data_IF_353845670756
#
_entry.id   IF_353845670756
#
_cell.length_a   1.000
_cell.length_b   1.000
_cell.length_c   1.000
_cell.angle_alpha   90.00
_cell.angle_beta   90.00
_cell.angle_gamma   90.00
#
_symmetry.space_group_name_H-M   'P 1'
#
loop_
_entity.id
_entity.type
_entity.pdbx_description
1 polymer ?
#
# COMPACT_ATOMS: atom_id res chain seq x y z
N UNK A 1 12.67 -17.40 -23.07
CA UNK A 1 12.21 -15.76 -21.51
C UNK A 1 12.65 -14.98 -22.63
N UNK A 2 11.69 -14.22 -22.74
CA UNK A 2 12.10 -12.83 -23.49
C UNK A 2 13.60 -12.43 -22.72
N UNK A 3 14.21 -11.80 -23.52
CA UNK A 3 15.82 -11.22 -23.30
C UNK A 3 16.01 -10.19 -23.55
N UNK A 4 14.68 -8.96 -24.17
CA UNK A 4 14.77 -7.80 -24.09
C UNK A 4 13.25 -6.78 -23.79
N UNK A 5 13.14 -6.74 -22.89
CA UNK A 5 12.22 -5.66 -21.78
C UNK A 5 11.87 -4.43 -22.48
N UNK A 6 10.52 -4.23 -23.29
CA UNK A 6 9.90 -3.14 -23.50
C UNK A 6 8.48 -2.45 -23.13
N UNK A 7 8.01 -1.50 -23.28
CA UNK A 7 7.01 -0.90 -22.72
C UNK A 7 5.85 -1.99 -22.77
N UNK A 8 5.54 -2.61 -24.06
CA UNK A 8 4.60 -3.70 -24.80
C UNK A 8 4.80 -4.62 -24.24
N UNK A 9 5.62 -5.28 -23.72
CA UNK A 9 5.77 -6.64 -23.11
C UNK A 9 4.82 -6.93 -22.05
N UNK A 10 3.92 -8.36 -22.52
CA UNK A 10 3.22 -8.40 -21.32
C UNK A 10 3.94 -9.10 -19.86
N UNK A 11 2.99 -8.36 -18.97
CA UNK A 11 3.31 -8.68 -17.65
C UNK A 11 3.81 -10.00 -17.16
N UNK A 12 3.06 -10.73 -17.68
CA UNK A 12 3.11 -12.37 -17.07
C UNK A 12 3.70 -13.23 -18.41
N UNK A 13 4.12 -12.77 -19.68
CA UNK A 13 4.59 -13.28 -20.74
C UNK A 13 6.05 -13.43 -20.80
N UNK A 14 6.39 -11.89 -19.79
CA UNK A 14 7.98 -11.67 -19.35
C UNK A 14 8.33 -12.65 -17.86
N UNK A 15 7.67 -12.91 -17.09
CA UNK A 15 7.97 -13.86 -15.81
C UNK A 15 7.72 -12.01 -14.51
N UNK A 16 7.28 -11.17 -14.79
CA UNK A 16 7.65 -10.09 -14.02
C UNK A 16 7.46 -10.32 -12.40
N UNK A 17 9.37 -10.08 -11.96
CA UNK A 17 8.89 -9.81 -9.99
C UNK A 17 9.80 -8.60 -9.89
N UNK A 18 9.15 -8.27 -8.71
CA UNK A 18 9.69 -7.38 -7.92
C UNK A 18 11.38 -7.34 -8.00
N UNK A 19 12.56 -7.62 -8.61
CA UNK A 19 13.35 -7.60 -8.89
C UNK A 19 14.23 -6.71 -9.31
N UNK A 20 15.61 -7.11 -9.32
CA UNK A 20 16.79 -6.19 -9.83
C UNK A 20 16.49 -6.09 -11.30
N UNK A 21 16.06 -6.88 -12.17
CA UNK A 21 16.19 -6.81 -13.66
C UNK A 21 14.94 -5.94 -13.77
N UNK A 22 13.77 -6.08 -13.24
CA UNK A 22 12.37 -5.25 -13.89
C UNK A 22 12.91 -3.78 -13.25
N UNK A 23 13.32 -3.77 -11.58
CA UNK A 23 14.07 -2.78 -11.35
C UNK A 23 15.00 -1.73 -12.09
N UNK A 24 15.89 -2.00 -12.94
CA UNK A 24 16.67 -1.89 -13.80
C UNK A 24 16.22 -1.55 -15.12
N UNK A 25 15.00 -2.20 -15.88
CA UNK A 25 14.19 -1.66 -16.87
C UNK A 25 13.41 -0.35 -16.40
N UNK A 26 12.93 -0.43 -15.49
CA UNK A 26 11.92 1.00 -14.57
C UNK A 26 12.49 2.14 -14.76
N UNK A 27 13.88 1.75 -14.08
CA UNK A 27 15.12 2.73 -13.34
C UNK A 27 15.68 3.67 -14.91
N UNK A 28 15.47 3.51 -15.94
CA UNK A 28 15.76 3.59 -17.88
C UNK A 28 14.58 4.41 -18.24
N UNK A 29 13.17 3.93 -17.87
CA UNK A 29 12.10 4.17 -18.31
C UNK A 29 11.66 5.64 -17.54
N UNK A 30 12.24 5.44 -16.10
CA UNK A 30 11.65 6.89 -15.29
C UNK A 30 12.86 7.81 -15.46
N UNK A 31 13.65 7.07 -15.38
CA UNK A 31 15.00 7.99 -15.16
C UNK A 31 15.49 8.56 -13.57
N UNK A 32 14.97 7.81 -12.87
CA UNK A 32 14.76 8.18 -11.63
C UNK A 32 16.36 7.04 -10.99
N UNK A 33 17.58 7.90 -10.54
CA UNK A 33 17.96 6.90 -9.77
C UNK A 33 18.23 5.81 -8.80
N UNK A 34 16.94 6.32 -7.87
CA UNK A 34 16.66 5.56 -7.03
C UNK A 34 15.06 5.17 -7.12
N UNK A 35 14.35 4.24 -8.20
CA UNK A 35 13.37 3.87 -8.32
C UNK A 35 12.82 2.65 -7.50
N UNK A 36 11.99 2.96 -7.31
CA UNK A 36 10.95 1.74 -6.29
C UNK A 36 9.93 1.68 -6.78
N UNK A 37 9.47 0.70 -6.82
CA UNK A 37 8.20 -0.13 -7.13
C UNK A 37 7.06 0.30 -6.22
N UNK A 38 6.44 0.91 -6.16
CA UNK A 38 5.24 1.64 -5.48
C UNK A 38 3.99 0.30 -5.24
N UNK A 39 3.30 1.01 -3.99
CA UNK A 39 2.50 -0.44 -3.30
C UNK A 39 1.46 -0.54 -4.08
N UNK A 40 0.88 0.44 -5.58
CA UNK A 40 -0.22 0.12 -6.13
C UNK A 40 0.42 -0.74 -7.35
N UNK A 41 1.43 -0.28 -7.81
CA UNK A 41 2.39 -1.21 -9.03
C UNK A 41 2.30 -2.87 -8.63
N UNK A 42 2.74 -3.33 -7.18
CA UNK A 42 2.83 -4.57 -6.23
C UNK A 42 1.58 -5.11 -6.78
N UNK A 43 0.21 -4.54 -5.97
CA UNK A 43 -1.20 -4.94 -5.98
C UNK A 43 -1.57 -5.14 -7.23
N UNK A 44 -0.99 -4.25 -8.28
CA UNK A 44 -1.59 -4.48 -9.78
C UNK A 44 -0.78 -5.96 -10.00
N UNK A 45 0.14 -6.10 -9.75
CA UNK A 45 1.11 -6.98 -10.73
C UNK A 45 0.80 -8.20 -10.00
N UNK A 46 0.58 -8.31 -8.56
CA UNK A 46 -0.28 -9.87 -8.30
C UNK A 46 -1.83 -9.80 -8.74
N UNK A 47 -2.57 -8.69 -8.62
CA UNK A 47 -3.95 -9.04 -9.26
C UNK A 47 -4.21 -9.24 -10.64
N UNK A 48 -3.29 -8.79 -11.74
CA UNK A 48 -3.17 -8.90 -13.04
C UNK A 48 -2.56 -10.68 -12.94
N UNK A 49 -1.97 -11.01 -12.06
CA UNK A 49 -1.10 -12.59 -11.93
C UNK A 49 -2.28 -13.56 -11.63
N UNK A 50 -3.00 -13.27 -10.41
CA UNK A 50 -4.26 -14.07 -10.24
C UNK A 50 -5.62 -13.76 -11.68
N UNK A 51 -5.66 -12.97 -12.10
CA UNK A 51 -6.79 -12.72 -13.07
C UNK A 51 -6.14 -13.24 -14.18
N UNK A 52 -4.87 -13.61 -14.39
CA UNK A 52 -4.28 -14.27 -15.83
C UNK A 52 -4.54 -13.35 -16.87
N UNK A 53 -4.84 -11.98 -17.06
CA UNK A 53 -5.08 -10.97 -18.11
C UNK A 53 -2.98 -10.77 -18.29
N UNK A 54 -3.81 -11.51 -19.61
CA UNK A 54 -2.36 -11.53 -20.91
C UNK A 54 -2.31 -10.23 -21.35
N UNK A 55 -3.34 -9.26 -21.21
CA UNK A 55 -3.19 -8.15 -22.28
C UNK A 55 -2.55 -7.43 -21.17
N UNK A 56 -2.20 -7.39 -20.58
CA UNK A 56 -1.71 -6.31 -19.47
C UNK A 56 -0.26 -6.60 -19.68
N UNK A 57 0.60 -5.08 -19.75
CA UNK A 57 1.83 -4.98 -20.22
C UNK A 57 2.72 -4.14 -19.02
N UNK A 58 4.28 -3.79 -19.30
CA UNK A 58 5.01 -3.50 -18.67
C UNK A 58 4.48 -1.55 -18.71
N UNK A 59 4.17 -1.13 -19.83
CA UNK A 59 3.53 0.14 -20.17
C UNK A 59 2.84 0.54 -19.15
N UNK A 60 1.52 -0.45 -19.40
CA UNK A 60 0.24 -0.32 -18.01
C UNK A 60 1.06 -0.23 -16.94
N UNK A 61 1.72 -1.00 -16.51
CA UNK A 61 2.51 -1.15 -15.26
C UNK A 61 3.18 0.40 -14.44
N UNK A 62 3.47 0.90 -15.59
CA UNK A 62 4.49 2.10 -15.71
C UNK A 62 3.00 3.44 -15.83
N UNK A 63 1.98 3.26 -16.20
CA UNK A 63 1.34 4.51 -16.10
C UNK A 63 0.06 4.07 -14.91
N UNK A 64 0.67 2.75 -13.77
CA UNK A 64 -0.23 2.86 -12.83
C UNK A 64 0.77 3.42 -11.90
N UNK A 65 2.49 4.04 -12.40
CA UNK A 65 3.23 4.22 -11.17
C UNK A 65 3.28 5.20 -11.61
N UNK A 66 2.98 6.19 -12.64
CA UNK A 66 2.31 7.52 -12.92
C UNK A 66 1.19 7.87 -12.44
N UNK A 67 0.40 7.55 -11.53
CA UNK A 67 -1.25 7.45 -11.30
C UNK A 67 -2.32 7.89 -12.50
N UNK A 68 -1.77 7.28 -13.71
CA UNK A 68 -2.77 7.78 -14.94
C UNK A 68 -3.27 6.46 -15.21
N UNK A 69 -3.15 5.24 -15.13
CA UNK A 69 -3.81 4.32 -14.60
C UNK A 69 -4.34 3.76 -13.33
N UNK A 70 -5.60 3.24 -13.41
CA UNK A 70 -5.85 2.16 -11.66
C UNK A 70 -6.23 0.73 -12.56
N UNK A 71 -5.88 -0.14 -11.84
CA UNK A 71 -6.09 -1.81 -12.02
C UNK A 71 -6.44 -2.34 -11.07
N UNK A 72 -5.81 -2.52 -10.22
CA UNK A 72 -6.09 -2.94 -8.36
C UNK A 72 -5.58 -1.71 -7.51
N UNK A 73 -6.57 -0.79 -6.72
CA UNK A 73 -6.08 0.14 -5.43
C UNK A 73 -5.99 -0.86 -4.53
N UNK A 74 -3.94 -1.24 -3.91
CA UNK A 74 -4.19 -1.76 -2.54
C UNK A 74 -4.70 -0.90 -1.40
N UNK A 75 -5.58 -1.33 -0.96
CA UNK A 75 -6.38 -0.87 0.11
C UNK A 75 -5.80 -0.55 1.09
N UNK A 76 -5.18 0.91 1.39
CA UNK A 76 -4.24 1.21 2.15
C UNK A 76 -4.81 1.16 3.59
N UNK A 77 -6.23 1.42 3.63
CA UNK A 77 -6.73 0.92 5.01
C UNK A 77 -6.50 0.05 5.69
N UNK A 78 -6.08 -1.58 5.11
CA UNK A 78 -5.80 -2.38 5.94
C UNK A 78 -4.34 -2.26 6.12
N UNK A 79 -3.04 -1.38 5.89
CA UNK A 79 -1.83 -0.94 6.51
C UNK A 79 -2.48 -0.15 7.13
N UNK A 80 -2.92 0.71 7.02
CA UNK A 80 -2.71 2.07 8.17
C UNK A 80 -3.45 1.55 8.99
N UNK A 81 -4.68 0.82 9.21
CA UNK A 81 -4.91 0.02 10.63
C UNK A 81 -3.53 -0.71 11.24
N UNK A 82 -2.94 -1.62 10.51
CA UNK A 82 -1.91 -1.96 10.81
C UNK A 82 -0.99 -1.21 11.51
N UNK A 83 -0.58 -0.55 11.18
CA UNK A 83 0.42 0.36 11.63
C UNK A 83 -0.26 1.28 12.96
N UNK A 84 -1.51 1.59 12.92
CA UNK A 84 -2.56 1.96 13.71
C UNK A 84 -2.49 1.52 15.35
N UNK A 85 -2.37 0.24 14.81
CA UNK A 85 -3.23 -0.74 15.62
C UNK A 85 -2.09 -1.08 16.50
N UNK A 86 -0.42 -1.37 16.06
CA UNK A 86 1.06 -1.27 16.23
C UNK A 86 1.45 -0.33 17.12
N UNK A 87 1.12 0.83 16.63
CA UNK A 87 1.00 2.31 17.52
C UNK A 87 0.37 2.78 18.86
N UNK A 88 -0.48 2.30 18.33
CA UNK A 88 -1.78 2.25 19.68
C UNK A 88 -1.13 1.40 20.96
N UNK A 89 -0.74 0.04 20.53
CA UNK A 89 -0.59 -0.85 21.37
C UNK A 89 0.88 -0.44 21.72
N UNK A 90 1.71 -0.08 21.26
CA UNK A 90 3.12 0.45 21.67
C UNK A 90 3.16 1.77 23.02
N UNK A 91 1.84 2.14 23.56
CA UNK A 91 1.28 3.06 24.10
C UNK A 91 1.11 2.72 25.22
N UNK A 92 1.88 2.98 25.77
CA UNK A 92 2.04 2.53 27.70
C UNK A 92 0.66 3.02 28.44
N UNK A 93 -0.03 4.21 28.18
CA UNK A 93 -1.32 4.77 28.40
C UNK A 93 -2.30 3.65 28.03
N UNK A 94 -2.34 3.12 26.80
CA UNK A 94 -3.30 2.22 26.20
C UNK A 94 -3.53 1.25 27.23
N UNK A 95 -2.57 0.98 27.99
CA UNK A 95 -2.58 -0.48 29.18
C UNK A 95 -3.85 -0.78 29.74
N UNK A 96 -4.44 0.72 30.00
CA UNK A 96 -5.48 1.02 30.78
C UNK A 96 -6.83 0.26 30.06
N UNK A 97 -6.49 -0.21 28.86
CA UNK A 97 -7.97 -0.79 28.34
C UNK A 97 -7.86 -2.47 28.31
N UNK A 98 -8.84 -2.80 28.98
CA UNK A 98 -8.94 -4.46 28.99
C UNK A 98 -9.37 -4.78 28.08
N UNK A 99 -9.97 -4.15 26.92
CA UNK A 99 -9.91 -4.51 25.51
C UNK A 99 -9.34 -3.49 24.52
N UNK A 100 -8.00 -3.45 24.35
CA UNK A 100 -7.28 -3.04 23.61
C UNK A 100 -7.95 -2.55 22.02
N UNK A 101 -8.30 -3.94 21.35
CA UNK A 101 -8.17 -4.14 20.16
C UNK A 101 -9.64 -3.05 19.55
N UNK A 102 -10.84 -3.12 20.93
CA UNK A 102 -11.97 -2.09 20.94
C UNK A 102 -12.05 -0.84 20.90
N UNK A 103 -10.89 -0.79 21.67
CA UNK A 103 -10.68 0.70 22.27
C UNK A 103 -9.67 1.43 20.51
N UNK A 104 -8.75 0.88 20.01
CA UNK A 104 -8.01 1.27 19.04
C UNK A 104 -9.06 1.24 17.94
N UNK A 105 -10.07 0.16 17.83
CA UNK A 105 -11.10 0.45 16.39
C UNK A 105 -12.04 1.43 16.45
N UNK A 106 -12.85 2.12 18.10
CA UNK A 106 -13.24 3.52 18.53
C UNK A 106 -12.45 4.27 17.80
N UNK A 107 -11.21 4.56 17.83
CA UNK A 107 -9.97 6.12 17.46
C UNK A 107 -10.21 5.47 16.56
N UNK A 108 -9.86 4.38 15.84
CA UNK A 108 -9.46 4.37 14.13
C UNK A 108 -11.01 5.15 13.38
N UNK A 109 -12.16 4.36 13.91
CA UNK A 109 -13.16 5.14 13.42
C UNK A 109 -13.22 6.41 13.28
N UNK A 110 -12.98 7.32 14.31
CA UNK A 110 -12.81 8.69 14.21
C UNK A 110 -11.71 9.14 13.76
N UNK A 111 -10.16 8.83 13.42
CA UNK A 111 -9.79 9.36 12.24
C UNK A 111 -9.91 8.67 10.55
N UNK A 112 -10.85 8.28 10.28
CA UNK A 112 -11.31 7.18 8.97
C UNK A 112 -12.08 7.59 8.31
N UNK A 113 -13.20 8.40 9.56
CA UNK A 113 -14.31 9.23 9.25
C UNK A 113 -14.19 10.80 9.09
N UNK A 114 -13.01 11.24 9.47
CA UNK A 114 -12.32 13.10 9.67
C UNK A 114 -11.55 13.29 8.93
N UNK A 115 -11.40 14.09 8.43
CA UNK A 115 -10.14 14.97 7.55
C UNK A 115 -8.89 15.02 8.66
N UNK A 116 -8.48 13.71 9.67
CA UNK A 116 -7.15 14.09 10.53
C UNK A 116 -6.62 12.77 9.91
N UNK A 117 -5.25 12.81 10.05
CA UNK A 117 -4.21 11.62 9.99
C UNK A 117 -4.95 10.55 10.04
N UNK A 118 -4.81 9.23 9.61
CA UNK A 118 -5.19 7.85 9.73
C UNK A 118 -4.12 7.63 10.44
N UNK A 119 -3.68 7.61 11.06
CA UNK A 119 -2.58 7.35 12.13
C UNK A 119 -2.65 7.54 13.81
N UNK A 120 -2.23 6.82 14.53
CA UNK A 120 -2.27 6.83 16.23
C UNK A 120 -1.57 7.86 16.74
N UNK A 121 -1.71 8.56 17.21
CA UNK A 121 -1.07 9.44 18.46
C UNK A 121 -1.35 9.55 19.90
N UNK A 122 -0.66 9.81 20.70
CA UNK A 122 -0.75 10.14 21.94
C UNK A 122 -2.04 11.30 21.98
N UNK A 123 -1.81 12.37 21.37
CA UNK A 123 -2.62 13.64 21.65
C UNK A 123 -4.03 12.87 21.24
N UNK A 124 -4.69 11.93 20.25
CA UNK A 124 -5.85 11.59 20.09
C UNK A 124 -6.15 10.74 20.93
N UNK A 125 -5.82 9.85 21.39
CA UNK A 125 -6.06 9.15 22.62
C UNK A 125 -6.76 10.00 23.67
N UNK A 126 -5.74 11.36 24.29
CA UNK A 126 -6.43 12.41 25.39
C UNK A 126 -7.42 12.74 24.56
N UNK A 127 -7.66 13.26 23.65
CA UNK A 127 -8.71 13.98 23.03
C UNK A 127 -10.08 13.01 23.07
N UNK A 128 -10.02 11.93 22.59
CA UNK A 128 -11.33 10.65 22.63
C UNK A 128 -10.86 10.10 23.77
N UNK A 129 -10.23 9.70 24.78
CA UNK A 129 -10.24 8.85 26.34
C UNK A 129 -11.47 9.06 26.42
N UNK A 130 -12.39 9.49 26.37
CA UNK A 130 -13.63 10.08 27.61
C UNK A 130 -14.90 8.75 26.69
N UNK A 131 -14.40 8.21 25.68
CA UNK A 131 -15.51 8.02 24.78
C UNK A 131 -15.26 6.35 24.44
N UNK A 132 -13.97 5.87 25.00
CA UNK A 132 -13.59 4.20 25.22
C UNK A 132 -13.32 3.75 26.37
N UNK A 133 -14.21 4.20 27.24
CA UNK A 133 -14.77 3.60 28.49
C UNK A 133 -16.91 3.36 28.38
#
# INVERSE_FOLDING_TARGET
MVTELTLNTGLIACGFTVGNRFREFFRQQTGEENFKFNVDMVATAKAVKESGDESFTLGDLLDIYYGKKTYATYDKSALQWNKFVKDFCADEETGIFNERLKAAAALWKIVRESDMKKEYSHDLLEEYKHILF
#
